data_IF_349623859645
#
_entry.id   IF_349623859645
#
_cell.length_a   1.000
_cell.length_b   1.000
_cell.length_c   1.000
_cell.angle_alpha   90.00
_cell.angle_beta   90.00
_cell.angle_gamma   90.00
#
_symmetry.space_group_name_H-M   'P 1'
#
loop_
_entity.id
_entity.type
_entity.pdbx_description
1 polymer ?
#
# COMPACT_ATOMS: atom_id res chain seq x y z
N UNK A 1 63.99 -36.26 28.92
CA UNK A 1 63.19 -37.52 28.02
C UNK A 1 61.49 -37.63 28.45
N UNK A 2 60.71 -36.48 27.88
CA UNK A 2 58.96 -37.46 28.07
C UNK A 2 58.05 -35.79 26.90
N UNK A 3 58.15 -36.83 25.82
CA UNK A 3 57.17 -35.89 24.90
C UNK A 3 55.87 -36.81 25.18
N UNK A 4 55.13 -35.61 25.17
CA UNK A 4 53.50 -35.80 25.63
C UNK A 4 52.81 -35.28 24.36
N UNK A 5 52.03 -35.81 23.45
CA UNK A 5 51.67 -35.76 22.05
C UNK A 5 50.52 -34.66 22.21
N UNK A 6 50.45 -34.06 21.61
CA UNK A 6 49.72 -33.19 20.60
C UNK A 6 48.14 -34.12 20.15
N UNK A 7 47.10 -33.55 20.66
CA UNK A 7 45.79 -34.82 19.51
C UNK A 7 45.71 -34.07 18.23
N UNK A 8 45.49 -34.56 17.42
CA UNK A 8 44.99 -33.83 16.09
C UNK A 8 43.79 -33.94 16.29
N UNK A 9 42.95 -32.43 15.77
CA UNK A 9 41.53 -32.70 15.96
C UNK A 9 40.80 -32.78 14.12
N UNK A 10 40.96 -33.86 13.30
CA UNK A 10 40.49 -34.05 12.22
C UNK A 10 39.13 -33.01 11.79
N UNK A 11 39.60 -32.14 10.61
CA UNK A 11 38.30 -31.40 10.16
C UNK A 11 37.75 -32.30 9.00
N UNK A 12 36.45 -31.95 9.82
CA UNK A 12 35.07 -32.97 9.05
C UNK A 12 34.38 -31.93 8.23
N UNK A 13 35.05 -31.85 7.04
CA UNK A 13 34.44 -31.26 5.89
C UNK A 13 33.67 -31.81 5.06
N UNK A 14 32.02 -31.74 5.61
CA UNK A 14 30.45 -31.79 5.21
C UNK A 14 30.54 -30.89 4.52
N UNK A 15 30.20 -31.37 3.23
CA UNK A 15 29.95 -30.80 1.36
C UNK A 15 27.68 -30.86 1.62
N UNK A 16 27.34 -29.63 2.05
CA UNK A 16 26.17 -29.75 1.74
C UNK A 16 25.44 -29.50 0.63
N UNK A 17 24.99 -30.22 -0.54
CA UNK A 17 24.66 -30.12 -1.71
C UNK A 17 23.60 -29.13 -1.66
N UNK A 18 23.73 -28.08 -2.34
CA UNK A 18 22.61 -27.24 -3.22
C UNK A 18 21.46 -28.03 -3.37
N UNK A 19 20.86 -28.26 -3.03
CA UNK A 19 19.39 -28.48 -3.68
C UNK A 19 18.14 -27.56 -3.67
N UNK A 20 18.12 -27.13 -5.30
CA UNK A 20 17.19 -25.75 -5.88
C UNK A 20 16.09 -26.93 -6.00
N UNK A 21 15.55 -26.14 -5.26
CA UNK A 21 13.61 -26.11 -5.11
C UNK A 21 13.35 -24.41 -5.22
N UNK A 22 12.91 -24.06 -6.04
CA UNK A 22 12.24 -22.70 -6.27
C UNK A 22 11.21 -22.55 -5.41
N UNK A 23 11.25 -21.37 -4.88
CA UNK A 23 10.64 -20.71 -3.82
C UNK A 23 10.84 -19.37 -4.08
N UNK A 24 10.24 -18.48 -5.10
CA UNK A 24 11.09 -16.91 -5.30
C UNK A 24 10.85 -16.39 -4.79
N UNK A 25 11.55 -16.53 -3.52
CA UNK A 25 11.51 -15.37 -2.26
C UNK A 25 12.05 -14.18 -2.53
N UNK A 26 10.81 -12.73 -3.07
CA UNK A 26 11.13 -11.83 -3.53
C UNK A 26 12.28 -11.02 -2.71
N UNK A 27 13.40 -11.10 -3.05
CA UNK A 27 14.62 -10.48 -2.39
C UNK A 27 14.52 -9.12 -2.46
N UNK A 28 13.83 -8.13 -2.60
CA UNK A 28 13.50 -6.98 -2.77
C UNK A 28 12.05 -6.64 -1.57
N UNK A 29 12.05 -7.44 -0.66
CA UNK A 29 11.26 -6.49 0.78
C UNK A 29 12.02 -6.34 2.00
N UNK A 30 13.08 -6.13 1.58
CA UNK A 30 13.90 -5.75 3.15
C UNK A 30 14.55 -4.70 3.25
N UNK A 31 14.45 -3.65 3.17
CA UNK A 31 14.48 -2.27 3.01
C UNK A 31 13.16 -1.21 2.05
N UNK A 32 12.57 -1.81 3.01
CA UNK A 32 11.27 -0.37 2.42
C UNK A 32 11.87 0.18 3.13
N UNK A 33 11.61 1.79 2.77
CA UNK A 33 11.83 2.94 3.30
C UNK A 33 11.28 3.27 4.69
N UNK A 34 11.58 3.67 5.61
CA UNK A 34 10.52 4.48 6.99
C UNK A 34 9.56 5.34 6.22
N UNK A 35 9.97 6.33 5.33
CA UNK A 35 8.82 6.89 4.79
C UNK A 35 7.63 5.92 3.76
N UNK A 36 7.97 4.71 3.05
CA UNK A 36 6.82 4.24 2.35
C UNK A 36 6.02 3.58 3.62
N UNK A 37 6.28 3.19 4.12
CA UNK A 37 5.68 2.19 5.33
C UNK A 37 4.40 3.35 5.98
N UNK A 38 5.07 4.78 6.12
CA UNK A 38 4.07 5.42 6.93
C UNK A 38 3.24 6.55 5.60
N UNK A 39 2.86 5.73 4.56
CA UNK A 39 2.16 6.25 3.74
C UNK A 39 1.03 5.21 3.28
N UNK A 40 1.18 4.09 3.84
CA UNK A 40 0.85 2.68 3.82
C UNK A 40 -0.38 2.81 4.76
N UNK A 41 -1.86 2.12 4.07
CA UNK A 41 -2.62 2.10 5.16
C UNK A 41 -2.56 0.96 6.02
N UNK A 42 -1.44 0.44 5.65
CA UNK A 42 -1.09 -0.73 7.15
C UNK A 42 -0.92 -0.13 8.51
N UNK A 43 -0.07 0.70 8.26
CA UNK A 43 0.32 1.82 8.74
C UNK A 43 -0.19 3.69 9.40
N UNK A 44 -1.70 3.02 9.41
CA UNK A 44 -1.89 4.57 9.05
C UNK A 44 -1.96 5.72 8.44
N UNK A 45 -1.51 5.79 7.26
CA UNK A 45 -1.56 6.08 5.80
C UNK A 45 -2.56 6.05 5.13
N UNK A 46 -2.92 6.17 4.05
CA UNK A 46 -3.81 6.46 3.11
C UNK A 46 -3.87 5.89 1.79
N UNK A 47 -2.22 5.62 1.27
CA UNK A 47 -2.23 5.29 0.30
C UNK A 47 -1.74 3.55 0.10
N UNK A 48 -2.45 2.99 -0.60
CA UNK A 48 -2.37 1.56 -1.07
C UNK A 48 -1.26 0.83 -1.84
N UNK A 49 -0.16 -0.04 -2.03
CA UNK A 49 0.75 -0.98 -2.61
C UNK A 49 0.20 -1.30 -3.59
N UNK A 50 0.18 -1.55 -4.78
CA UNK A 50 -0.46 -2.17 -5.69
C UNK A 50 0.28 -3.68 -5.17
N UNK A 51 -0.74 -5.23 -5.50
CA UNK A 51 -0.36 -6.59 -5.33
C UNK A 51 1.09 -7.14 -5.93
N UNK A 52 1.57 -6.75 -6.85
CA UNK A 52 3.31 -6.53 -7.76
C UNK A 52 3.63 -6.04 -6.94
N UNK A 53 4.01 -4.89 -6.43
CA UNK A 53 5.12 -3.92 -5.38
C UNK A 53 5.08 -2.74 -6.10
N UNK A 54 4.95 -2.18 -7.43
CA UNK A 54 5.62 -1.71 -8.18
C UNK A 54 4.57 -0.48 -8.35
N UNK A 55 3.63 -0.49 -8.13
CA UNK A 55 2.89 1.44 -7.86
C UNK A 55 2.49 1.71 -6.40
N UNK A 56 1.96 3.01 -6.20
CA UNK A 56 1.59 3.21 -5.06
C UNK A 56 -0.37 4.03 -5.96
N UNK A 57 -1.48 3.52 -4.94
CA UNK A 57 -2.49 4.01 -5.23
C UNK A 57 -3.42 4.92 -4.13
N UNK A 58 -3.65 5.81 -4.79
CA UNK A 58 -4.63 6.61 -4.04
C UNK A 58 -5.77 7.57 -4.48
N UNK A 59 -7.01 7.72 -4.04
CA UNK A 59 -8.20 8.50 -3.95
C UNK A 59 -8.43 9.92 -2.99
N UNK A 60 -8.14 10.93 -4.15
CA UNK A 60 -8.56 12.31 -3.37
C UNK A 60 -10.26 12.70 -3.60
N UNK A 61 -10.67 13.33 -2.47
CA UNK A 61 -11.88 13.48 -2.39
C UNK A 61 -12.01 15.07 -2.04
N UNK A 62 -12.28 16.13 -3.05
CA UNK A 62 -13.06 17.54 -2.31
C UNK A 62 -14.25 17.80 -2.36
N UNK A 63 -14.67 18.79 -2.48
CA UNK A 63 -15.92 19.83 -1.57
C UNK A 63 -16.49 19.80 -3.72
N UNK A 64 -16.14 19.92 -4.53
CA UNK A 64 -16.19 20.17 -5.56
C UNK A 64 -15.33 20.19 -6.99
N UNK A 65 -15.46 19.82 -8.45
CA UNK A 65 -15.04 19.87 -9.15
C UNK A 65 -13.71 21.54 -9.20
N UNK A 66 -13.49 22.65 -9.38
CA UNK A 66 -13.33 23.07 -9.16
C UNK A 66 -11.77 23.30 -7.57
N UNK A 67 -12.07 22.77 -6.53
CA UNK A 67 -11.35 22.30 -5.78
C UNK A 67 -10.23 21.13 -6.00
N UNK A 68 -10.91 20.28 -6.95
CA UNK A 68 -10.29 18.84 -7.16
C UNK A 68 -9.56 19.24 -8.19
N UNK A 69 -9.19 19.54 -8.81
CA UNK A 69 -8.46 20.87 -10.61
C UNK A 69 -7.49 21.93 -9.76
N UNK A 70 -7.81 22.40 -8.83
CA UNK A 70 -6.76 23.43 -7.50
C UNK A 70 -5.83 22.40 -7.49
N UNK A 71 -6.36 21.93 -7.01
CA UNK A 71 -5.32 20.03 -6.26
C UNK A 71 -4.61 19.66 -7.51
N UNK A 72 -4.87 19.36 -8.31
CA UNK A 72 -4.18 18.37 -9.52
C UNK A 72 -3.21 19.55 -9.98
N UNK A 73 -3.63 20.62 -10.00
CA UNK A 73 -2.62 22.01 -10.58
C UNK A 73 -1.37 22.12 -9.90
N UNK A 74 -1.72 21.93 -8.71
CA UNK A 74 -0.78 21.99 -7.57
C UNK A 74 -0.12 20.65 -7.89
N UNK A 75 -0.75 19.48 -8.29
CA UNK A 75 0.41 18.32 -8.26
C UNK A 75 1.02 18.23 -9.71
N UNK A 76 1.02 19.04 -10.62
CA UNK A 76 0.88 18.74 -11.71
C UNK A 76 2.53 19.94 -11.55
N UNK A 77 2.37 21.15 -11.01
CA UNK A 77 3.45 21.76 -10.65
C UNK A 77 4.55 20.90 -9.78
N UNK A 78 4.43 20.26 -9.34
CA UNK A 78 5.43 19.71 -8.28
C UNK A 78 6.30 18.41 -9.69
N UNK A 79 5.36 17.26 -10.72
CA UNK A 79 5.38 16.59 -11.46
C UNK A 79 6.55 17.10 -12.06
N UNK A 80 6.56 18.84 -12.84
CA UNK A 80 7.32 19.28 -13.80
C UNK A 80 8.59 19.41 -12.91
N UNK A 81 8.62 19.91 -11.65
CA UNK A 81 10.10 19.73 -10.86
C UNK A 81 10.88 18.62 -10.63
N UNK A 82 9.65 17.70 -10.45
CA UNK A 82 10.44 16.37 -9.86
C UNK A 82 10.58 15.61 -11.51
N UNK A 83 10.82 15.81 -12.46
CA UNK A 83 10.32 15.20 -13.95
C UNK A 83 9.90 14.10 -13.77
N UNK A 84 8.53 13.55 -13.11
CA UNK A 84 7.95 12.46 -12.87
C UNK A 84 6.43 12.85 -12.96
N UNK A 85 5.67 11.53 -13.48
CA UNK A 85 4.15 12.19 -13.93
C UNK A 85 3.36 11.06 -13.50
N UNK A 86 2.40 11.47 -12.76
CA UNK A 86 1.33 10.01 -12.41
C UNK A 86 0.49 9.78 -13.40
N UNK A 87 0.09 8.36 -12.99
CA UNK A 87 -1.04 7.80 -13.84
C UNK A 87 -2.46 8.53 -13.20
N UNK A 88 -3.18 9.27 -13.71
CA UNK A 88 -4.17 9.61 -12.87
C UNK A 88 -5.73 9.28 -13.73
N UNK A 89 -6.94 9.54 -12.80
CA UNK A 89 -8.20 9.87 -13.04
C UNK A 89 -9.12 10.54 -13.00
N UNK A 90 -9.30 11.17 -13.20
CA UNK A 90 -10.47 12.67 -12.49
C UNK A 90 -12.42 12.48 -13.10
N UNK A 91 -12.72 12.42 -11.80
CA UNK A 91 -14.54 12.24 -12.03
C UNK A 91 -14.62 13.33 -11.36
N UNK A 92 -15.49 14.42 -11.48
CA UNK A 92 -16.05 15.31 -10.60
C UNK A 92 -15.08 16.04 -9.49
N UNK A 93 -15.54 15.58 -8.18
CA UNK A 93 -14.74 16.26 -7.32
C UNK A 93 -13.45 14.54 -6.85
N UNK A 94 -13.67 13.87 -7.10
CA UNK A 94 -12.81 12.63 -6.86
C UNK A 94 -11.70 12.74 -7.76
N UNK A 95 -10.00 12.34 -7.57
CA UNK A 95 -9.47 12.52 -8.53
C UNK A 95 -8.76 11.15 -7.77
N UNK A 96 -8.41 9.86 -8.77
CA UNK A 96 -7.26 8.95 -8.49
C UNK A 96 -6.26 9.10 -8.75
N UNK A 97 -4.81 8.37 -8.41
CA UNK A 97 -3.66 9.26 -8.69
C UNK A 97 -2.60 7.61 -8.16
N UNK A 98 -2.33 6.84 -9.41
CA UNK A 98 -1.65 6.28 -8.97
C UNK A 98 -0.17 6.19 -9.61
N UNK A 99 1.15 6.31 -8.58
CA UNK A 99 2.43 6.39 -9.05
C UNK A 99 3.34 5.48 -9.62
N UNK A 100 4.06 5.36 -9.63
CA UNK A 100 4.61 4.23 -10.63
C UNK A 100 6.08 4.79 -11.54
N UNK A 101 7.47 4.06 -11.62
CA UNK A 101 8.51 4.48 -12.52
C UNK A 101 8.22 3.28 -13.84
N UNK A 102 7.97 3.84 -14.84
CA UNK A 102 8.28 3.21 -15.89
C UNK A 102 9.89 2.32 -16.57
N UNK A 103 11.00 3.57 -15.86
CA UNK A 103 12.39 3.09 -16.16
C UNK A 103 12.91 3.34 -14.90
N UNK A 104 13.66 2.66 -14.23
CA UNK A 104 13.57 0.96 -14.64
C UNK A 104 12.08 0.89 -13.76
N UNK A 105 11.11 -0.11 -14.33
CA UNK A 105 9.87 -0.32 -14.03
C UNK A 105 9.53 -0.96 -12.84
N UNK A 106 8.87 -0.24 -11.80
CA UNK A 106 8.72 -0.58 -10.39
C UNK A 106 8.44 1.17 -9.82
N UNK A 107 8.75 0.70 -8.36
CA UNK A 107 8.28 1.87 -7.68
C UNK A 107 9.33 2.66 -6.88
N UNK A 108 10.00 4.17 -7.28
CA UNK A 108 10.97 4.56 -6.95
C UNK A 108 10.72 5.54 -5.26
N UNK A 109 12.05 5.95 -5.18
CA UNK A 109 11.96 6.77 -4.05
C UNK A 109 11.26 8.27 -4.80
N UNK A 110 10.84 8.51 -6.10
CA UNK A 110 10.54 9.58 -6.43
C UNK A 110 8.73 9.73 -6.75
N UNK A 111 8.02 8.32 -6.27
CA UNK A 111 6.58 8.03 -6.20
C UNK A 111 6.86 8.28 -4.92
N UNK A 112 7.56 7.47 -3.95
CA UNK A 112 7.37 7.74 -2.49
C UNK A 112 7.26 9.36 -2.38
N UNK A 113 8.06 10.28 -2.67
CA UNK A 113 8.31 11.89 -2.44
C UNK A 113 7.01 12.36 -2.99
N UNK A 114 6.75 11.82 -4.36
CA UNK A 114 5.62 12.90 -4.82
C UNK A 114 4.33 12.40 -3.69
N UNK A 115 3.93 10.82 -3.94
CA UNK A 115 3.19 10.70 -2.70
C UNK A 115 2.96 11.48 -1.27
N UNK A 116 3.75 11.68 -0.91
CA UNK A 116 3.82 12.30 0.69
C UNK A 116 4.10 13.92 0.22
N UNK A 117 3.87 14.61 -1.11
CA UNK A 117 3.70 15.58 -1.38
C UNK A 117 2.06 16.19 -1.73
N UNK A 118 1.44 15.12 -2.48
CA UNK A 118 -0.01 14.66 -2.94
C UNK A 118 -0.14 14.90 -1.18
N UNK A 119 -0.32 14.18 -0.06
CA UNK A 119 -0.92 14.64 0.93
C UNK A 119 -0.98 16.06 1.89
N UNK A 120 0.54 16.11 1.92
CA UNK A 120 0.46 17.84 2.11
C UNK A 120 -0.40 18.37 1.47
N UNK A 121 -0.58 18.41 -0.13
CA UNK A 121 -1.45 19.36 -0.89
C UNK A 121 -3.25 19.09 -0.72
N UNK A 122 -3.11 18.02 -0.42
CA UNK A 122 -4.84 17.65 -0.81
C UNK A 122 -5.19 18.48 1.11
N UNK A 123 -4.38 18.19 2.02
CA UNK A 123 -4.42 18.79 3.47
C UNK A 123 -4.73 20.56 3.25
N UNK A 124 -4.00 21.06 2.25
CA UNK A 124 -3.72 23.01 2.30
C UNK A 124 -4.96 22.48 1.23
N UNK A 125 -5.26 21.70 0.40
CA UNK A 125 -6.65 22.09 -0.22
C UNK A 125 -8.13 21.81 0.15
N UNK A 126 -8.12 21.33 1.49
CA UNK A 126 -9.16 20.74 1.91
C UNK A 126 -9.65 19.62 1.48
N UNK A 127 -9.06 18.56 1.36
CA UNK A 127 -9.70 17.38 0.89
C UNK A 127 -10.63 17.00 1.75
N UNK A 128 -11.38 16.15 1.86
CA UNK A 128 -12.70 15.81 2.55
C UNK A 128 -12.10 13.93 2.83
N UNK A 129 -11.72 13.66 4.44
CA UNK A 129 -11.89 12.64 4.77
C UNK A 129 -13.11 11.68 4.26
N UNK A 130 -12.21 10.09 3.92
CA UNK A 130 -13.69 9.43 3.60
C UNK A 130 -14.22 8.62 4.39
N UNK A 131 -15.97 9.07 4.78
CA UNK A 131 -16.57 8.83 5.51
C UNK A 131 -16.20 7.27 5.63
N UNK A 132 -16.27 6.68 6.44
CA UNK A 132 -16.07 5.02 6.86
C UNK A 132 -17.04 5.00 6.37
N UNK A 133 -17.03 3.49 5.27
CA UNK A 133 -18.89 3.08 4.21
C UNK A 133 -19.09 2.67 5.10
N UNK A 134 -20.08 3.02 5.57
CA UNK A 134 -21.22 3.10 6.23
C UNK A 134 -22.09 1.32 6.29
N UNK A 135 -21.10 0.44 6.22
CA UNK A 135 -21.39 -0.48 6.15
C UNK A 135 -22.00 -1.56 7.30
N UNK A 136 -23.50 -0.52 7.45
CA UNK A 136 -24.79 -1.01 8.02
C UNK A 136 -25.80 -1.33 7.30
N UNK A 137 -25.47 -2.33 7.09
CA UNK A 137 -26.40 -3.74 6.60
C UNK A 137 -26.31 -4.63 7.58
N UNK A 138 -26.65 -4.40 8.97
CA UNK A 138 -26.92 -5.06 9.98
C UNK A 138 -28.16 -5.14 10.61
N UNK A 139 -28.63 -5.76 10.46
CA UNK A 139 -29.91 -5.86 11.92
C UNK A 139 -30.89 -5.49 11.75
N UNK A 140 -31.92 -5.40 10.53
CA UNK A 140 -33.04 -5.01 10.62
C UNK A 140 -34.04 -6.65 10.38
N UNK A 141 -33.06 -7.52 10.05
CA UNK A 141 -33.85 -8.84 9.89
C UNK A 141 -33.57 -9.89 10.86
N UNK A 142 -33.15 -9.66 11.93
CA UNK A 142 -33.21 -10.56 12.87
C UNK A 142 -34.79 -10.05 14.31
N UNK A 143 -35.44 -9.45 13.93
CA UNK A 143 -36.49 -8.99 14.94
C UNK A 143 -37.78 -9.41 14.34
N UNK A 144 -38.13 -9.99 13.11
CA UNK A 144 -39.24 -10.63 12.09
C UNK A 144 -39.43 -12.10 12.41
N UNK A 145 -38.43 -12.79 13.44
CA UNK A 145 -38.67 -13.95 14.00
C UNK A 145 -38.96 -14.01 15.58
N UNK A 146 -39.79 -13.53 16.06
CA UNK A 146 -40.49 -13.38 17.35
C UNK A 146 -41.85 -13.09 16.48
N UNK A 147 -42.80 -13.98 16.80
CA UNK A 147 -44.34 -13.82 16.53
C UNK A 147 -44.48 -14.26 15.39
N UNK A 148 -45.48 -15.00 15.43
CA UNK A 148 -45.91 -15.88 15.92
C UNK A 148 -46.54 -17.32 15.39
N UNK A 149 -47.02 -18.22 15.67
CA UNK A 149 -48.10 -19.57 15.48
C UNK A 149 -48.19 -20.28 14.26
N UNK A 150 -47.57 -20.82 14.08
CA UNK A 150 -47.76 -21.86 12.42
C UNK A 150 -48.44 -22.97 13.14
N UNK A 151 -49.46 -23.13 13.79
CA UNK A 151 -50.28 -23.87 14.11
C UNK A 151 -51.96 -23.61 14.21
N UNK A 152 -52.83 -23.73 13.42
CA UNK A 152 -53.92 -23.87 13.63
C UNK A 152 -54.62 -24.92 12.54
N UNK A 153 -55.52 -26.06 13.08
CA UNK A 153 -55.78 -27.42 12.16
C UNK A 153 -57.16 -26.81 11.95
N UNK A 154 -58.14 -26.89 10.67
CA UNK A 154 -59.31 -27.45 10.45
C UNK A 154 -59.44 -29.09 9.76
#
# INVERSE_FOLDING_TARGET
>A
MSRSKIPSFLFSHKNISFASSGIRHNRFMSSQSPKLEQLLVSNGGRWTLTADGEALERSFKFKNFTKTWDFMTAVSLQCKIWNHHPEWSNVYNTTFIRWTTHVPKGLSDKDIGLATVCDSLAKDFGELEPEPASCEMKTLADEVVKDGNCCVKK
#
